data_IF_319865242358
#
_entry.id   IF_319865242358
#
_cell.length_a   1.000
_cell.length_b   1.000
_cell.length_c   1.000
_cell.angle_alpha   90.00
_cell.angle_beta   90.00
_cell.angle_gamma   90.00
#
_symmetry.space_group_name_H-M   'P 1'
#
loop_
_entity.id
_entity.type
_entity.pdbx_description
1 polymer ?
#
# COMPACT_ATOMS: atom_id res chain seq x y z
N UNK A 1 -1.07 -14.52 16.44
CA UNK A 1 -0.76 -13.56 15.93
C UNK A 1 0.32 -13.23 15.20
N UNK A 2 0.13 -12.84 13.34
CA UNK A 2 1.19 -13.08 12.93
C UNK A 2 1.33 -11.08 12.98
N UNK A 3 2.69 -10.90 12.46
CA UNK A 3 2.93 -9.77 12.25
C UNK A 3 4.19 -9.44 11.09
N UNK A 4 4.34 -8.70 10.22
CA UNK A 4 4.73 -8.18 9.10
C UNK A 4 5.29 -6.67 8.97
N UNK A 5 6.79 -6.93 9.34
CA UNK A 5 7.42 -5.25 9.28
C UNK A 5 8.60 -5.50 8.12
N UNK A 6 7.94 -4.41 7.26
CA UNK A 6 9.67 -4.36 6.16
C UNK A 6 9.65 -2.42 6.42
N UNK A 7 10.57 -2.02 5.26
CA UNK A 7 11.19 -0.58 5.13
C UNK A 7 11.48 -0.29 3.55
N UNK A 8 10.70 0.81 3.11
CA UNK A 8 10.90 0.99 1.62
C UNK A 8 12.28 2.51 1.75
N UNK A 9 13.09 1.57 0.66
CA UNK A 9 14.43 2.86 1.03
C UNK A 9 13.86 4.40 0.64
N UNK A 10 12.53 4.90 0.28
CA UNK A 10 12.35 6.28 0.13
C UNK A 10 10.95 6.37 0.72
N UNK A 11 10.78 7.74 1.13
CA UNK A 11 9.18 8.06 1.60
C UNK A 11 7.92 8.13 0.39
N UNK A 12 6.87 7.24 0.40
CA UNK A 12 6.21 7.45 -1.07
C UNK A 12 5.95 8.69 -1.19
N UNK A 13 5.02 8.71 -2.20
CA UNK A 13 4.87 10.34 -2.75
C UNK A 13 3.61 10.83 -2.98
N UNK A 14 3.55 12.05 -2.42
CA UNK A 14 2.41 12.22 -2.02
C UNK A 14 1.34 12.81 -2.98
N UNK A 15 -0.15 12.63 -3.16
CA UNK A 15 -1.14 13.36 -4.35
C UNK A 15 -0.39 14.75 -4.91
N UNK A 16 0.29 15.95 -4.36
CA UNK A 16 0.67 16.57 -4.82
C UNK A 16 1.82 16.83 -5.74
N UNK A 17 2.49 15.64 -6.25
CA UNK A 17 3.28 14.90 -7.33
C UNK A 17 2.87 14.08 -8.01
N UNK A 18 1.11 12.89 -7.68
CA UNK A 18 1.25 12.32 -8.32
C UNK A 18 -0.62 12.49 -9.20
N UNK A 19 -0.83 13.48 -8.93
CA UNK A 19 -2.52 13.91 -8.96
C UNK A 19 -2.11 14.57 -10.38
N UNK A 20 -3.04 14.18 -11.47
CA UNK A 20 -2.51 14.64 -12.86
C UNK A 20 -1.57 14.16 -13.76
N UNK A 21 -0.79 13.22 -13.08
CA UNK A 21 -0.13 12.41 -14.03
C UNK A 21 -0.56 11.81 -15.17
N UNK A 22 0.06 11.84 -16.41
CA UNK A 22 -0.50 10.92 -17.70
C UNK A 22 -0.44 9.22 -17.13
N UNK A 23 -1.26 9.05 -17.59
CA UNK A 23 -1.38 7.20 -17.54
C UNK A 23 -0.35 6.58 -17.54
N UNK A 24 0.32 7.26 -18.01
CA UNK A 24 1.88 5.71 -18.37
C UNK A 24 2.64 6.34 -17.27
N UNK A 25 2.89 7.42 -16.83
CA UNK A 25 3.73 7.69 -15.76
C UNK A 25 3.10 7.18 -14.22
N UNK A 26 1.59 7.39 -13.92
CA UNK A 26 1.19 6.75 -12.88
C UNK A 26 1.11 4.75 -12.79
N UNK A 27 0.65 4.51 -14.01
CA UNK A 27 1.36 2.43 -14.40
C UNK A 27 2.54 2.70 -13.79
N UNK A 28 4.04 3.69 -14.55
CA UNK A 28 4.76 3.09 -14.27
C UNK A 28 5.24 3.32 -12.54
N UNK A 29 4.43 4.53 -11.59
CA UNK A 29 5.15 4.60 -10.27
C UNK A 29 4.09 3.56 -9.89
N UNK A 30 2.65 3.10 -9.82
CA UNK A 30 2.29 2.19 -9.33
C UNK A 30 3.23 0.57 -9.28
N UNK A 31 3.81 0.48 -10.54
CA UNK A 31 5.14 -0.81 -10.51
C UNK A 31 6.06 -1.24 -9.76
N UNK A 32 6.67 0.61 -9.86
CA UNK A 32 8.01 1.10 -8.55
C UNK A 32 7.65 0.46 -7.37
N UNK A 33 6.48 0.89 -6.74
CA UNK A 33 5.80 0.72 -4.93
C UNK A 33 5.63 -0.95 -5.45
N UNK A 34 5.17 -1.68 -6.11
CA UNK A 34 4.61 -2.68 -6.05
C UNK A 34 6.89 -3.79 -5.98
N UNK A 35 7.50 -3.72 -7.16
CA UNK A 35 8.47 -3.84 -7.16
C UNK A 35 9.10 -3.42 -5.51
N UNK A 36 9.39 -2.24 -5.06
CA UNK A 36 9.87 -1.79 -3.81
C UNK A 36 9.55 -2.88 -2.57
N UNK A 37 7.56 -2.85 -2.66
CA UNK A 37 7.32 -3.97 -1.56
C UNK A 37 7.76 -5.43 -1.88
N UNK A 38 7.72 -5.84 -2.97
CA UNK A 38 7.98 -6.99 -3.02
C UNK A 38 9.45 -7.22 -3.00
N UNK A 39 10.55 -6.78 -2.97
CA UNK A 39 11.69 -6.72 -2.39
C UNK A 39 11.91 -6.59 -0.62
N UNK A 40 11.14 -5.21 -0.56
CA UNK A 40 11.28 -5.54 1.41
C UNK A 40 10.63 -6.60 1.63
N UNK A 41 9.73 -7.11 1.26
CA UNK A 41 9.16 -8.50 2.23
C UNK A 41 9.12 -9.80 1.49
N UNK A 42 10.74 -9.71 0.74
CA UNK A 42 10.81 -11.05 -0.30
C UNK A 42 11.52 -11.92 1.32
N UNK A 43 10.92 -13.48 1.05
CA UNK A 43 11.03 -13.98 2.54
C UNK A 43 9.79 -14.30 2.96
N UNK A 44 8.83 -13.12 3.36
CA UNK A 44 7.97 -12.81 4.05
C UNK A 44 6.83 -13.59 3.73
N UNK A 45 6.11 -14.52 3.47
CA UNK A 45 4.76 -14.97 2.55
C UNK A 45 4.27 -15.09 3.72
N UNK A 46 2.84 -15.06 3.53
CA UNK A 46 1.71 -15.92 3.94
C UNK A 46 1.10 -16.97 3.49
N UNK A 47 0.70 -18.22 3.84
CA UNK A 47 -0.01 -19.15 3.42
C UNK A 47 -1.50 -18.68 2.77
N UNK A 48 -2.02 -17.66 4.09
CA UNK A 48 -3.39 -17.29 3.96
C UNK A 48 -3.93 -16.03 4.08
N UNK A 49 -4.01 -15.01 3.24
CA UNK A 49 -4.45 -13.44 3.89
C UNK A 49 -4.82 -13.09 4.90
N UNK A 50 -4.71 -12.22 5.78
CA UNK A 50 -5.37 -11.97 7.03
C UNK A 50 -6.35 -11.48 7.14
N UNK A 51 -7.28 -12.48 7.30
CA UNK A 51 -9.08 -11.53 7.51
C UNK A 51 -8.86 -10.55 8.02
N UNK A 52 -8.66 -9.73 9.06
CA UNK A 52 -8.34 -8.46 9.51
C UNK A 52 -6.95 -8.04 10.19
N UNK A 53 -6.32 -6.89 9.88
CA UNK A 53 -5.29 -6.45 10.12
C UNK A 53 -5.61 -4.89 10.63
N UNK A 54 -4.53 -4.46 11.32
CA UNK A 54 -4.06 -3.23 11.78
C UNK A 54 -2.53 -2.43 11.05
N UNK A 55 -2.70 -1.68 9.86
CA UNK A 55 -1.90 -1.55 9.23
C UNK A 55 -1.11 -0.16 9.53
N UNK A 56 0.03 0.09 10.07
CA UNK A 56 0.83 1.52 10.47
C UNK A 56 1.82 1.46 9.18
N UNK A 57 1.84 2.95 9.18
CA UNK A 57 2.46 3.26 7.89
C UNK A 57 3.04 4.82 8.60
N UNK A 58 4.31 4.83 8.66
CA UNK A 58 5.09 5.73 9.12
C UNK A 58 5.95 6.03 7.77
N UNK A 59 5.25 7.67 7.26
CA UNK A 59 6.30 8.19 6.52
C UNK A 59 7.43 9.33 6.63
N UNK A 60 8.58 8.46 6.52
CA UNK A 60 9.76 9.20 7.35
C UNK A 60 10.19 10.44 6.42
N UNK A 61 10.32 12.19 6.26
CA UNK A 61 9.93 12.38 5.28
C UNK A 61 10.66 14.35 6.01
N UNK A 62 10.85 14.97 5.10
CA UNK A 62 11.66 16.33 5.60
C UNK A 62 10.63 17.38 6.20
N UNK A 63 9.41 16.87 5.70
CA UNK A 63 7.98 18.35 6.01
C UNK A 63 6.70 17.63 6.30
N UNK A 64 6.29 17.89 7.66
CA UNK A 64 5.23 17.04 7.56
C UNK A 64 4.17 17.34 6.35
N UNK A 65 3.55 16.57 5.86
CA UNK A 65 2.40 16.81 4.19
C UNK A 65 0.74 17.15 5.74
N UNK A 66 -0.10 17.45 5.09
CA UNK A 66 -1.10 17.86 5.74
C UNK A 66 -2.49 16.67 5.63
N UNK A 67 -2.69 16.37 6.50
CA UNK A 67 -3.22 14.90 6.95
C UNK A 67 -3.93 14.20 5.68
N UNK A 68 -4.71 14.84 4.77
CA UNK A 68 -5.79 14.50 3.70
C UNK A 68 -4.20 14.15 2.52
N UNK A 69 -3.37 14.64 2.59
CA UNK A 69 -2.57 14.65 1.31
C UNK A 69 -1.46 13.33 1.92
N UNK A 70 -1.03 13.26 3.57
CA UNK A 70 -0.54 11.91 3.92
C UNK A 70 -1.29 10.71 3.91
N UNK A 71 -2.56 10.54 3.84
CA UNK A 71 -3.21 9.60 3.89
C UNK A 71 -3.68 9.12 2.34
N UNK A 72 -3.88 9.92 1.59
CA UNK A 72 -3.90 10.03 0.08
C UNK A 72 -2.62 9.70 -0.40
N UNK A 73 -1.90 9.89 -0.14
CA UNK A 73 -0.28 9.57 -0.90
C UNK A 73 -0.16 7.89 -0.23
N UNK A 74 -0.85 7.29 0.72
CA UNK A 74 -0.34 5.42 0.78
C UNK A 74 -1.15 4.62 0.00
N UNK A 75 -2.04 5.22 -0.61
CA UNK A 75 -2.88 4.36 -1.39
C UNK A 75 -2.38 3.37 -2.39
N UNK A 76 -1.34 4.20 -2.99
CA UNK A 76 -0.62 2.94 -4.15
C UNK A 76 0.19 1.86 -3.29
N UNK A 77 0.27 2.64 -2.27
CA UNK A 77 0.90 0.90 -1.04
C UNK A 77 0.23 0.28 -0.75
N UNK A 78 -0.70 0.97 0.04
CA UNK A 78 -2.01 -0.12 0.59
C UNK A 78 -2.48 -1.01 -0.26
N UNK A 79 -2.45 -0.42 -2.07
CA UNK A 79 -2.93 -1.28 -2.96
C UNK A 79 -2.49 -2.55 -3.54
N UNK A 80 -1.18 -2.64 -2.76
CA UNK A 80 0.19 -3.23 -2.93
C UNK A 80 -0.03 -4.44 -1.99
N UNK A 81 -0.95 -4.16 -0.55
CA UNK A 81 -0.85 -5.27 0.47
C UNK A 81 -1.88 -5.77 0.32
N UNK A 82 -3.17 -5.31 -0.31
CA UNK A 82 -4.06 -6.26 -0.08
C UNK A 82 -4.05 -7.36 -1.58
N UNK A 83 -4.73 -8.47 -1.48
CA UNK A 83 -5.39 -9.46 -2.58
C UNK A 83 -5.88 -9.34 -3.85
N UNK A 84 -5.16 -9.26 -4.64
CA UNK A 84 -6.15 -9.33 -6.32
C UNK A 84 -7.04 -10.23 -6.24
N UNK A 85 -8.23 -9.47 -6.68
CA UNK A 85 -9.57 -9.91 -6.50
C UNK A 85 -10.64 -10.14 -8.36
N UNK A 86 -11.27 -10.88 -9.31
CA UNK A 86 -11.66 -10.33 -9.79
C UNK A 86 -13.03 -9.87 -10.02
N UNK A 87 -13.23 -8.82 -10.55
CA UNK A 87 -14.02 -7.89 -10.54
C UNK A 87 -15.67 -8.57 -10.89
N UNK A 88 -16.96 -8.46 -10.68
CA UNK A 88 -17.84 -8.75 -11.21
C UNK A 88 -17.88 -7.90 -12.95
N UNK A 89 -18.17 -8.71 -13.62
CA UNK A 89 -18.54 -8.36 -14.95
C UNK A 89 -19.80 -8.07 -15.45
N UNK A 90 -20.84 -7.58 -15.62
CA UNK A 90 -21.91 -7.09 -15.99
C UNK A 90 -22.14 -7.50 -17.24
N UNK A 91 -21.56 -7.17 -18.08
CA UNK A 91 -21.74 -7.43 -19.78
C UNK A 91 -21.24 -8.61 -20.05
N UNK A 92 -21.69 -9.79 -20.63
CA UNK A 92 -21.47 -10.66 -21.43
C UNK A 92 -19.94 -10.14 -22.43
N UNK A 93 -19.12 -10.99 -22.62
CA UNK A 93 -18.00 -10.67 -23.92
C UNK A 93 -17.08 -9.58 -23.45
N UNK A 94 -17.30 -8.89 -22.18
CA UNK A 94 -16.60 -7.72 -21.98
C UNK A 94 -15.56 -8.30 -21.36
N UNK A 95 -13.95 -7.39 -21.30
CA UNK A 95 -12.59 -8.25 -20.64
C UNK A 95 -13.09 -8.27 -18.54
N UNK A 96 -12.62 -9.12 -18.15
CA UNK A 96 -12.28 -9.73 -17.21
C UNK A 96 -11.66 -8.31 -16.83
N UNK A 97 -11.85 -8.20 -15.42
CA UNK A 97 -10.74 -6.94 -14.82
C UNK A 97 -10.83 -7.51 -13.14
N UNK A 98 -9.47 -7.11 -12.53
CA UNK A 98 -8.69 -7.18 -11.68
C UNK A 98 -8.86 -6.24 -10.52
N UNK A 99 -9.37 -6.18 -9.65
CA UNK A 99 -9.23 -5.21 -8.49
C UNK A 99 -7.69 -5.37 -7.85
N UNK A 100 -7.29 -4.39 -7.27
CA UNK A 100 -5.78 -4.71 -7.27
C UNK A 100 -4.76 -5.35 -7.13
N UNK A 101 -5.05 -5.35 -8.78
CA UNK A 101 -3.91 -6.36 -9.25
C UNK A 101 -2.70 -6.55 -9.40
N UNK A 102 -1.79 -5.66 -8.45
CA UNK A 102 -0.93 -5.38 -7.90
C UNK A 102 -0.31 -5.76 -5.99
N UNK A 103 -1.11 -6.49 -6.00
CA UNK A 103 -1.50 -6.63 -4.66
C UNK A 103 -0.85 -7.76 -4.13
N UNK A 104 -0.21 -8.09 -2.99
CA UNK A 104 0.80 -9.28 -2.69
C UNK A 104 0.11 -9.98 -1.68
N UNK A 105 -1.23 -10.04 -1.56
CA UNK A 105 -1.98 -10.91 -0.93
C UNK A 105 -1.92 -11.23 1.01
N UNK A 106 -1.44 -9.16 1.30
CA UNK A 106 -1.11 -9.44 3.30
C UNK A 106 -2.72 -9.57 3.28
N UNK A 107 -3.41 -8.77 3.67
CA UNK A 107 -4.79 -8.62 3.47
C UNK A 107 -5.81 -8.73 2.52
N UNK A 108 -6.98 -9.65 2.55
CA UNK A 108 -7.40 -9.66 1.65
C UNK A 108 -8.59 -8.49 1.01
N UNK A 109 -8.85 -7.27 1.94
CA UNK A 109 -9.24 -6.22 0.89
C UNK A 109 -8.74 -4.97 1.68
N UNK A 110 -8.86 -3.66 1.36
CA UNK A 110 -8.41 -2.65 1.97
C UNK A 110 -10.04 -1.93 2.44
N UNK A 111 -10.72 -2.17 2.54
CA UNK A 111 -11.97 -2.16 3.38
C UNK A 111 -11.99 -1.87 5.15
N UNK A 112 -12.94 -0.97 5.38
CA UNK A 112 -13.07 -0.85 6.73
C UNK A 112 -12.97 -2.37 7.85
N UNK A 113 -13.80 -3.26 7.34
CA UNK A 113 -14.09 -4.45 7.55
C UNK A 113 -13.09 -5.14 7.99
N UNK A 114 -11.71 -5.06 6.91
CA UNK A 114 -10.57 -5.95 6.88
C UNK A 114 -9.12 -5.21 7.38
N UNK A 115 -9.38 -3.46 7.41
CA UNK A 115 -8.22 -3.05 7.61
C UNK A 115 -8.69 -1.41 8.63
N UNK A 116 -8.21 -1.67 10.13
CA UNK A 116 -7.64 -0.26 10.98
C UNK A 116 -6.19 0.46 9.93
N UNK A 117 -6.34 1.66 9.69
CA UNK A 117 -5.25 2.36 8.97
C UNK A 117 -4.85 3.11 9.91
N UNK A 118 -3.60 3.54 10.20
CA UNK A 118 -2.84 4.65 10.89
C UNK A 118 -1.38 4.66 9.69
N UNK A 119 -1.62 6.18 9.36
CA UNK A 119 -0.56 6.77 8.54
C UNK A 119 -0.06 7.98 9.36
N UNK A 120 1.25 8.10 9.95
CA UNK A 120 1.91 9.03 10.51
C UNK A 120 2.74 9.37 9.54
N UNK A 121 3.43 11.23 9.98
CA UNK A 121 4.13 11.40 9.57
C UNK A 121 5.84 11.00 10.90
N UNK A 122 7.03 10.75 9.71
CA UNK A 122 8.19 11.01 10.89
C UNK A 122 8.79 11.96 10.63
N UNK A 123 9.45 13.07 11.46
CA UNK A 123 10.56 14.18 11.30
C UNK A 123 11.87 13.07 10.39
N UNK A 124 12.59 13.59 9.22
CA UNK A 124 13.91 12.82 8.84
C UNK A 124 14.47 13.93 8.03
N UNK A 125 16.08 13.75 8.07
CA UNK A 125 16.37 14.70 7.17
C UNK A 125 16.43 14.19 5.71
N UNK A 126 16.56 14.46 4.84
CA UNK A 126 16.76 14.48 3.70
C UNK A 126 17.52 12.92 3.05
N UNK A 127 18.82 12.36 3.73
CA UNK A 127 19.63 11.76 3.41
C UNK A 127 18.81 10.20 4.10
N UNK A 128 17.59 10.07 4.80
CA UNK A 128 17.14 9.06 5.76
C UNK A 128 16.08 9.25 5.62
N UNK A 129 15.16 9.91 4.28
CA UNK A 129 13.77 9.54 3.93
C UNK A 129 13.36 8.24 3.66
N UNK A 130 12.26 7.70 3.94
CA UNK A 130 12.21 5.95 4.25
C UNK A 130 10.50 6.07 4.20
N UNK A 131 9.45 4.78 4.30
CA UNK A 131 8.70 4.32 4.67
C UNK A 131 8.51 3.08 5.21
N UNK A 132 8.23 3.50 6.26
CA UNK A 132 7.95 1.90 7.40
C UNK A 132 6.84 1.55 6.95
N UNK A 133 6.62 0.01 7.06
CA UNK A 133 5.00 -0.50 7.36
C UNK A 133 5.10 -1.81 8.29
N UNK A 134 4.16 -1.51 8.86
CA UNK A 134 3.62 -2.69 10.18
C UNK A 134 2.30 -2.99 9.92
N UNK A 135 2.18 -4.01 9.64
CA UNK A 135 0.72 -5.06 9.47
C UNK A 135 0.47 -6.01 11.04
N UNK A 136 -0.23 -5.99 11.33
CA UNK A 136 -0.60 -6.94 12.66
C UNK A 136 -1.62 -7.89 12.34
N UNK A 137 -2.01 -8.87 12.47
CA UNK A 137 -3.28 -9.27 12.51
C UNK A 137 -3.86 -9.24 13.32
N UNK A 138 -5.32 -9.14 13.60
CA UNK A 138 -6.56 -8.51 14.95
C UNK A 138 -7.01 -9.86 14.59
N UNK A 139 -7.11 -10.93 15.92
CA UNK A 139 -7.83 -11.91 15.95
C UNK A 139 -9.49 -11.55 15.97
N UNK A 140 -10.12 -12.33 15.62
CA UNK A 140 -11.54 -12.76 15.53
C UNK A 140 -11.90 -12.27 16.92
#
# INVERSE_FOLDING_TARGET
MRTIRFELPFAYALPNRTLRQHWRAATKDKRTMQRAVMAATAGQTLTEPMQRAHILIERHGVRAPDPDNLVGGAKRLIDCLTTPRLLNVRKPGTRQRVKNKRGMGFVVDDGSEHVTLEVKHVPARLCAQKTVVTITEILP
#
